data_IF_105017217443
#
_entry.id   IF_105017217443
#
_cell.length_a   1.000
_cell.length_b   1.000
_cell.length_c   1.000
_cell.angle_alpha   90.00
_cell.angle_beta   90.00
_cell.angle_gamma   90.00
#
_symmetry.space_group_name_H-M   'P 1'
#
loop_
_entity.id
_entity.type
_entity.pdbx_description
1 polymer ?
#
# COMPACT_ATOMS: atom_id res chain seq x y z
N UNK A 1 -6.36 4.14 14.56
CA UNK A 1 -5.37 4.90 15.39
C UNK A 1 -4.54 3.42 15.94
N UNK A 2 -4.06 2.97 14.73
CA UNK A 2 -3.50 1.38 15.18
C UNK A 2 -2.48 0.88 14.34
N UNK A 3 -1.71 1.79 13.06
CA UNK A 3 -0.48 1.85 12.60
C UNK A 3 0.64 3.06 13.23
N UNK A 4 0.01 3.55 14.56
CA UNK A 4 0.83 4.93 15.35
C UNK A 4 2.39 4.18 15.63
N UNK A 5 2.56 2.95 15.86
CA UNK A 5 3.68 2.07 16.71
C UNK A 5 4.95 2.09 16.06
N UNK A 6 5.00 3.21 15.19
CA UNK A 6 6.47 3.40 14.56
C UNK A 6 7.12 1.93 13.40
N UNK A 7 6.20 1.47 13.32
CA UNK A 7 7.08 0.39 12.11
C UNK A 7 7.45 0.96 10.49
N UNK A 8 6.77 1.37 10.60
CA UNK A 8 6.60 2.60 8.89
C UNK A 8 7.21 4.09 9.80
N UNK A 9 8.00 4.79 9.01
CA UNK A 9 8.52 6.18 8.84
C UNK A 9 6.91 7.05 9.25
N UNK A 10 6.85 7.76 10.27
CA UNK A 10 5.83 8.72 10.21
C UNK A 10 5.63 10.09 10.02
N UNK A 11 4.90 9.68 8.54
CA UNK A 11 4.27 11.06 8.00
C UNK A 11 3.86 11.99 8.46
N UNK A 12 3.12 11.96 9.78
CA UNK A 12 2.89 12.66 10.66
C UNK A 12 3.89 13.93 11.20
N UNK A 13 5.02 13.70 11.06
CA UNK A 13 6.23 14.03 11.39
C UNK A 13 7.15 15.44 10.59
N UNK A 14 6.47 15.34 9.37
CA UNK A 14 6.85 16.07 7.62
C UNK A 14 5.56 16.54 7.22
N UNK A 15 4.26 16.15 7.28
CA UNK A 15 2.91 16.65 6.37
C UNK A 15 2.23 17.34 7.19
N UNK A 16 1.88 18.58 6.81
CA UNK A 16 0.90 19.51 7.26
C UNK A 16 -0.53 18.76 7.50
N UNK A 17 -1.02 18.00 6.71
CA UNK A 17 -2.14 17.16 6.59
C UNK A 17 -2.04 15.80 5.87
N UNK A 18 -2.41 14.68 6.96
CA UNK A 18 -2.46 13.11 6.54
C UNK A 18 -3.83 12.92 6.34
N UNK A 19 -4.05 12.46 4.88
CA UNK A 19 -5.12 11.37 4.89
C UNK A 19 -5.33 10.19 5.03
N UNK A 20 -6.04 9.09 5.84
CA UNK A 20 -5.52 8.07 5.39
C UNK A 20 -7.27 6.98 5.92
N UNK A 21 -7.17 6.02 4.33
CA UNK A 21 -7.98 5.25 4.54
C UNK A 21 -8.25 4.08 5.83
N UNK A 22 -8.85 3.93 6.37
CA UNK A 22 -8.62 2.86 7.66
C UNK A 22 -9.23 1.86 7.22
N UNK A 23 -9.91 1.32 6.18
CA UNK A 23 -10.48 0.38 5.61
C UNK A 23 -9.76 -0.64 4.82
N UNK A 24 -8.73 -0.37 4.76
CA UNK A 24 -7.71 -1.03 3.62
C UNK A 24 -6.28 -1.61 4.76
N UNK A 25 -6.51 -1.19 6.32
CA UNK A 25 -5.74 -1.51 7.45
C UNK A 25 -6.23 -2.40 8.40
N UNK A 26 -7.87 -1.80 8.70
CA UNK A 26 -8.54 -2.41 10.12
C UNK A 26 -9.57 -3.21 9.14
N UNK A 27 -9.77 -4.27 9.74
CA UNK A 27 -10.48 -5.55 9.18
C UNK A 27 -12.00 -5.74 9.06
N UNK A 28 -12.82 -4.59 8.78
CA UNK A 28 -13.86 -4.89 8.46
C UNK A 28 -14.76 -3.73 8.18
N UNK A 29 -14.25 -2.21 8.51
CA UNK A 29 -15.15 -1.33 8.65
C UNK A 29 -14.77 -0.17 7.62
N UNK A 30 -15.52 0.55 6.33
CA UNK A 30 -14.50 1.27 5.39
C UNK A 30 -14.93 2.83 5.63
N UNK A 31 -13.36 3.31 6.35
CA UNK A 31 -13.83 4.83 7.00
C UNK A 31 -12.17 5.33 6.44
N UNK A 32 -12.33 6.52 5.93
CA UNK A 32 -11.46 7.77 5.96
C UNK A 32 -10.89 8.47 7.34
N UNK A 33 -10.01 8.84 7.82
CA UNK A 33 -9.50 9.66 8.38
C UNK A 33 -8.62 11.05 8.18
N UNK A 34 -8.68 11.88 8.68
CA UNK A 34 -8.64 13.04 8.43
C UNK A 34 -7.64 13.52 9.41
N UNK A 35 -6.10 13.93 9.83
CA UNK A 35 -5.40 14.26 10.57
C UNK A 35 -4.88 15.45 10.16
N UNK A 36 -4.70 16.90 10.47
CA UNK A 36 -4.07 18.20 10.28
C UNK A 36 -3.14 18.45 11.38
N UNK A 37 -1.92 19.41 11.36
CA UNK A 37 -1.34 19.66 12.24
C UNK A 37 -2.06 21.19 12.83
N UNK A 38 -2.17 20.68 14.53
CA UNK A 38 -2.91 22.09 14.86
C UNK A 38 -1.12 22.68 15.78
N UNK A 39 -1.24 23.96 15.99
CA UNK A 39 0.03 24.62 16.57
C UNK A 39 0.30 25.53 15.56
N UNK A 40 1.80 26.20 16.48
CA UNK A 40 2.33 26.79 15.62
C UNK A 40 3.05 26.78 14.43
N UNK A 41 3.00 27.55 13.69
CA UNK A 41 3.65 28.07 12.66
C UNK A 41 5.22 28.57 12.62
N UNK A 42 6.97 28.12 12.73
CA UNK A 42 7.72 28.68 12.89
C UNK A 42 7.61 29.97 12.49
N UNK A 43 7.72 30.96 13.10
CA UNK A 43 7.86 32.29 12.95
C UNK A 43 9.05 33.81 13.24
N UNK A 44 9.57 33.94 12.49
CA UNK A 44 10.83 34.89 12.22
C UNK A 44 10.26 36.28 13.04
N UNK A 45 9.36 36.48 13.69
CA UNK A 45 9.36 37.71 14.07
C UNK A 45 8.19 37.14 15.63
N UNK A 46 8.15 37.87 16.53
CA UNK A 46 6.93 38.16 17.58
C UNK A 46 5.80 38.07 17.27
N UNK A 47 5.53 37.31 16.28
CA UNK A 47 3.94 37.36 15.49
C UNK A 47 3.67 35.83 15.38
N UNK A 48 3.14 35.14 16.09
CA UNK A 48 2.68 33.96 16.03
C UNK A 48 1.80 33.56 15.25
N UNK A 49 2.16 33.13 14.12
CA UNK A 49 1.08 32.75 13.01
C UNK A 49 0.29 30.89 13.54
N UNK A 50 -0.75 30.84 13.76
CA UNK A 50 -1.20 29.35 13.83
C UNK A 50 -1.83 28.45 12.73
N UNK A 51 -1.52 27.24 12.65
CA UNK A 51 -2.45 26.72 11.72
C UNK A 51 -3.67 26.88 11.69
N UNK A 52 -4.68 26.92 10.51
CA UNK A 52 -5.76 27.55 10.36
C UNK A 52 -6.86 25.97 9.55
N UNK A 53 -6.12 24.88 9.72
CA UNK A 53 -6.99 23.79 9.18
C UNK A 53 -8.26 23.07 9.47
N UNK A 54 -8.30 23.08 11.08
CA UNK A 54 -9.03 22.55 12.04
C UNK A 54 -10.66 22.68 11.89
N UNK A 55 -11.03 24.05 11.61
CA UNK A 55 -12.06 25.10 11.46
C UNK A 55 -12.63 24.39 10.41
N UNK A 56 -11.82 24.88 9.06
CA UNK A 56 -11.98 24.46 7.98
C UNK A 56 -12.08 22.89 7.49
N UNK A 57 -11.75 22.21 7.65
CA UNK A 57 -11.74 20.56 7.01
C UNK A 57 -12.65 19.93 7.99
N UNK A 58 -13.18 20.80 9.05
CA UNK A 58 -14.02 20.40 9.71
C UNK A 58 -15.90 21.01 9.12
N UNK A 59 -15.64 21.87 8.50
CA UNK A 59 -16.70 22.69 8.10
C UNK A 59 -17.24 21.94 6.64
N UNK A 60 -15.77 21.55 5.64
CA UNK A 60 -15.63 21.14 4.69
C UNK A 60 -16.45 19.60 4.43
N UNK A 61 -16.17 18.72 6.01
CA UNK A 61 -16.77 17.08 6.13
C UNK A 61 -18.17 17.22 6.34
N UNK A 62 -18.66 18.38 7.31
CA UNK A 62 -20.04 18.11 7.94
C UNK A 62 -20.34 19.21 7.96
N UNK A 63 -21.81 19.55 7.41
CA UNK A 63 -22.57 20.97 6.46
C UNK A 63 -22.26 21.26 4.99
N UNK A 64 -20.89 20.82 4.38
CA UNK A 64 -20.38 20.80 3.58
C UNK A 64 -20.92 19.50 2.52
N UNK A 65 -20.10 18.37 2.84
CA UNK A 65 -20.25 17.20 2.17
C UNK A 65 -20.72 15.75 2.65
N UNK A 66 -20.87 16.16 3.88
CA UNK A 66 -21.77 14.51 4.36
C UNK A 66 -23.05 15.22 5.54
N UNK A 67 -23.86 14.84 5.55
CA UNK A 67 -24.89 14.47 6.24
C UNK A 67 -24.77 13.95 8.07
N UNK A 68 -25.58 13.11 8.67
CA UNK A 68 -24.97 12.65 9.32
C UNK A 68 -23.58 11.21 9.80
N UNK A 69 -23.09 11.52 10.89
CA UNK A 69 -21.72 10.61 10.92
C UNK A 69 -22.56 9.41 10.97
N UNK A 70 -21.39 7.95 10.83
CA UNK A 70 -21.90 6.44 10.96
C UNK A 70 -21.09 6.46 11.97
N UNK A 71 -22.05 6.61 13.07
CA UNK A 71 -21.31 6.09 14.90
C UNK A 71 -21.39 4.80 14.59
N UNK A 72 -21.84 3.83 13.98
CA UNK A 72 -21.70 2.38 14.30
C UNK A 72 -19.58 2.10 14.08
N UNK A 73 -19.40 2.78 12.48
CA UNK A 73 -18.20 2.45 12.26
C UNK A 73 -17.23 2.98 12.87
N UNK A 74 -17.66 4.29 13.41
CA UNK A 74 -16.57 5.04 14.43
C UNK A 74 -16.34 4.04 15.51
N UNK A 75 -17.59 3.45 16.43
CA UNK A 75 -17.39 2.68 17.51
C UNK A 75 -16.20 1.76 17.41
N UNK A 76 -16.25 0.92 15.88
CA UNK A 76 -15.77 -0.02 15.39
C UNK A 76 -13.83 0.32 15.39
N UNK A 77 -13.84 1.60 15.11
CA UNK A 77 -13.03 2.19 14.98
C UNK A 77 -12.17 2.30 16.44
N UNK A 78 -12.49 2.80 17.76
CA UNK A 78 -12.24 3.31 18.48
C UNK A 78 -11.81 1.50 19.44
N UNK A 79 -12.22 0.49 18.72
CA UNK A 79 -11.58 -0.96 19.47
C UNK A 79 -10.50 -0.94 18.97
N UNK A 80 -9.15 -0.63 19.79
CA UNK A 80 -7.95 -0.85 19.62
C UNK A 80 -7.24 -2.48 21.09
N UNK A 81 -7.16 -3.34 19.76
CA UNK A 81 -6.54 -4.59 20.76
C UNK A 81 -5.30 -4.59 20.18
N UNK A 82 -4.75 -5.25 21.41
CA UNK A 82 -3.33 -5.64 21.56
C UNK A 82 -2.73 -6.53 20.17
N UNK A 83 -3.68 -7.69 20.07
CA UNK A 83 -3.55 -8.80 19.13
C UNK A 83 -3.31 -7.65 17.54
N UNK A 84 -4.14 -6.89 17.38
CA UNK A 84 -4.17 -6.28 15.81
C UNK A 84 -2.25 -5.95 15.79
N UNK A 85 -1.59 -5.44 17.16
CA UNK A 85 -0.42 -5.16 16.78
C UNK A 85 0.58 -6.37 16.44
N UNK A 86 0.55 -7.09 16.69
CA UNK A 86 0.92 -8.82 17.03
C UNK A 86 0.68 -9.68 15.09
N UNK A 87 -0.58 -9.34 14.92
CA UNK A 87 -0.99 -9.04 13.58
C UNK A 87 -0.25 -8.38 12.66
N UNK A 88 -0.44 -6.92 12.23
CA UNK A 88 0.76 -6.33 11.92
C UNK A 88 2.21 -7.28 11.42
N UNK A 89 3.11 -7.04 12.54
CA UNK A 89 4.13 -7.73 13.02
C UNK A 89 3.99 -8.81 11.37
N UNK A 90 3.60 -10.00 11.82
CA UNK A 90 3.30 -10.87 11.12
C UNK A 90 3.07 -10.86 9.84
N UNK A 91 2.20 -9.60 9.16
CA UNK A 91 2.15 -9.04 7.93
C UNK A 91 3.34 -9.08 7.38
N UNK A 92 4.06 -8.11 8.19
CA UNK A 92 5.30 -7.78 7.85
C UNK A 92 6.48 -8.48 7.68
N UNK A 93 6.42 -9.60 8.70
CA UNK A 93 7.31 -10.94 8.73
C UNK A 93 7.38 -11.99 7.44
N UNK A 94 5.42 -11.85 6.77
CA UNK A 94 5.11 -12.80 5.64
C UNK A 94 5.64 -11.82 4.26
N UNK A 95 5.73 -10.57 4.82
CA UNK A 95 6.19 -10.00 3.11
C UNK A 95 7.81 -9.91 2.94
N UNK A 96 8.38 -9.90 4.18
CA UNK A 96 10.02 -10.26 3.81
C UNK A 96 9.90 -11.55 3.05
N UNK A 97 9.63 -12.61 3.69
CA UNK A 97 9.79 -13.79 2.85
C UNK A 97 9.85 -13.66 1.90
N UNK A 98 8.66 -13.50 1.14
CA UNK A 98 8.53 -13.42 -0.10
C UNK A 98 9.37 -12.43 -0.93
N UNK A 99 10.43 -11.99 -0.31
CA UNK A 99 12.06 -11.52 -1.13
C UNK A 99 12.54 -12.43 -1.52
N UNK A 100 11.94 -14.05 -1.18
CA UNK A 100 12.53 -15.21 -1.42
C UNK A 100 12.01 -15.21 -2.77
N UNK A 101 10.62 -14.92 -4.16
CA UNK A 101 11.02 -14.74 -5.21
C UNK A 101 12.10 -14.12 -5.95
N UNK A 102 12.83 -13.60 -5.48
CA UNK A 102 14.49 -13.04 -6.60
C UNK A 102 14.59 -14.50 -6.14
N UNK A 103 15.03 -15.16 -5.13
CA UNK A 103 15.85 -16.40 -5.49
C UNK A 103 15.45 -17.15 -6.53
N UNK A 104 14.44 -17.06 -6.65
CA UNK A 104 13.41 -18.21 -7.84
C UNK A 104 13.37 -17.51 -9.22
N UNK A 105 13.98 -16.12 -9.46
CA UNK A 105 14.32 -15.75 -10.91
C UNK A 105 13.04 -15.02 -10.86
N UNK A 106 12.34 -14.22 -10.08
CA UNK A 106 11.50 -13.17 -10.15
C UNK A 106 11.70 -11.72 -9.70
N UNK A 107 11.77 -10.84 -10.87
CA UNK A 107 12.19 -9.53 -10.37
C UNK A 107 10.99 -8.64 -9.37
N UNK A 108 11.71 -8.18 -8.36
CA UNK A 108 10.53 -7.17 -7.77
C UNK A 108 10.57 -5.93 -8.10
N UNK A 109 9.91 -5.15 -8.15
CA UNK A 109 10.10 -3.56 -8.23
C UNK A 109 10.53 -3.26 -6.86
N UNK A 110 12.01 -2.53 -6.66
CA UNK A 110 12.75 -1.89 -6.27
C UNK A 110 13.84 -2.60 -5.26
N UNK A 111 13.42 -4.10 -6.14
CA UNK A 111 14.34 -5.18 -5.31
C UNK A 111 13.84 -5.16 -4.27
N UNK A 112 12.84 -5.32 -3.75
CA UNK A 112 11.96 -5.92 -2.17
C UNK A 112 10.97 -5.39 -1.55
N UNK A 113 10.40 -5.41 -0.37
CA UNK A 113 9.52 -5.05 0.48
C UNK A 113 9.91 -4.68 1.51
N UNK A 114 9.53 -3.52 2.17
CA UNK A 114 9.62 -3.36 3.55
C UNK A 114 7.96 -2.73 3.70
N UNK A 115 6.70 -2.92 3.27
CA UNK A 115 5.33 -3.03 3.33
C UNK A 115 5.03 -4.11 3.83
N UNK A 116 3.52 -4.47 3.01
CA UNK A 116 2.62 -5.29 3.53
C UNK A 116 2.02 -6.20 1.81
N UNK A 117 3.06 -5.25 1.01
CA UNK A 117 2.92 -5.27 -0.52
C UNK A 117 4.11 -5.50 -1.15
N UNK A 118 4.08 -6.23 -2.14
CA UNK A 118 5.05 -6.67 -3.32
C UNK A 118 4.72 -6.41 -4.58
N UNK A 119 5.47 -6.50 -5.64
CA UNK A 119 5.12 -6.09 -6.80
C UNK A 119 6.40 -6.43 -7.70
N UNK A 120 5.76 -7.47 -8.31
CA UNK A 120 6.39 -8.78 -8.87
C UNK A 120 6.56 -8.63 -10.50
N UNK A 121 7.82 -7.83 -11.07
CA UNK A 121 7.75 -7.68 -12.54
C UNK A 121 7.76 -8.70 -13.42
N UNK A 122 6.62 -8.84 -14.40
CA UNK A 122 6.60 -10.05 -15.57
C UNK A 122 7.52 -10.03 -16.53
N UNK A 123 7.63 -8.74 -17.22
CA UNK A 123 8.25 -8.54 -18.45
C UNK A 123 9.68 -9.50 -18.43
N UNK A 124 10.57 -9.62 -17.30
CA UNK A 124 12.20 -9.38 -17.63
C UNK A 124 12.32 -11.11 -17.41
N UNK A 125 11.14 -12.16 -17.36
CA UNK A 125 11.07 -13.41 -17.14
C UNK A 125 11.75 -14.28 -18.52
N UNK A 126 12.15 -13.22 -19.05
CA UNK A 126 12.97 -14.00 -19.87
C UNK A 126 14.22 -14.07 -20.65
N UNK A 127 14.63 -12.43 -20.11
CA UNK A 127 16.39 -11.69 -19.85
C UNK A 127 17.31 -12.87 -19.48
N UNK A 128 16.97 -13.59 -18.63
CA UNK A 128 17.88 -14.29 -17.71
C UNK A 128 18.13 -15.85 -18.08
N UNK A 129 17.99 -16.10 -19.59
CA UNK A 129 19.01 -17.33 -19.83
C UNK A 129 19.46 -16.55 -21.05
N UNK A 130 20.83 -16.10 -21.01
CA UNK A 130 21.84 -15.95 -21.53
C UNK A 130 23.30 -16.48 -21.52
N UNK A 131 23.11 -17.71 -21.44
CA UNK A 131 24.77 -18.66 -22.03
C UNK A 131 24.05 -19.59 -23.45
N UNK A 132 25.12 -18.68 -24.60
CA UNK A 132 24.97 -19.41 -25.86
C UNK A 132 23.99 -18.99 -27.15
N UNK A 133 24.88 -17.84 -27.55
CA UNK A 133 24.90 -17.84 -29.09
C UNK A 133 24.38 -18.54 -30.24
N UNK A 134 22.61 -17.94 -29.69
CA UNK A 134 21.70 -18.29 -30.97
C UNK A 134 20.99 -17.30 -30.71
N UNK A 135 20.65 -16.50 -31.59
CA UNK A 135 19.76 -14.91 -31.87
C UNK A 135 18.63 -15.80 -31.53
N UNK A 136 17.72 -15.80 -31.01
CA UNK A 136 16.53 -16.37 -30.18
C UNK A 136 15.49 -15.66 -30.29
N UNK A 137 14.10 -15.36 -31.12
CA UNK A 137 13.40 -14.41 -30.87
C UNK A 137 13.13 -13.78 -29.77
N UNK A 138 12.62 -12.35 -29.16
CA UNK A 138 12.49 -12.02 -28.27
C UNK A 138 10.82 -12.46 -27.98
N UNK A 139 10.97 -13.57 -26.89
CA UNK A 139 9.83 -14.08 -26.62
C UNK A 139 9.12 -13.45 -25.47
N UNK A 140 7.78 -12.74 -26.13
CA UNK A 140 7.30 -11.91 -25.74
C UNK A 140 6.94 -12.18 -23.65
N UNK A 141 7.44 -11.02 -23.22
CA UNK A 141 7.17 -11.20 -21.78
C UNK A 141 5.89 -12.06 -21.07
N UNK A 142 5.65 -12.80 -20.30
CA UNK A 142 4.50 -13.50 -20.22
C UNK A 142 3.33 -12.58 -19.77
N UNK A 143 2.05 -12.26 -20.47
CA UNK A 143 1.55 -11.21 -20.30
C UNK A 143 0.37 -11.26 -18.95
N UNK A 144 0.00 -10.38 -18.20
CA UNK A 144 0.17 -10.50 -16.67
C UNK A 144 -1.42 -10.92 -16.54
N UNK A 145 -2.33 -10.75 -17.84
CA UNK A 145 -3.58 -10.76 -17.80
C UNK A 145 -4.17 -12.28 -17.59
N UNK A 146 -2.81 -13.05 -18.07
CA UNK A 146 -3.20 -14.77 -18.24
C UNK A 146 -2.40 -15.14 -17.21
N UNK A 147 -1.26 -14.96 -16.13
CA UNK A 147 -0.75 -14.78 -14.59
C UNK A 147 -2.09 -14.74 -13.95
N UNK A 148 -2.97 -13.64 -13.79
CA UNK A 148 -3.64 -13.07 -13.17
C UNK A 148 -4.89 -14.65 -13.10
N UNK A 149 -5.20 -15.00 -14.41
CA UNK A 149 -6.23 -15.76 -14.77
C UNK A 149 -6.08 -17.01 -14.32
N UNK A 150 -4.38 -17.99 -14.20
CA UNK A 150 -4.10 -18.65 -13.96
C UNK A 150 -3.79 -18.58 -12.10
N UNK A 151 -3.68 -17.78 -12.25
CA UNK A 151 -3.70 -17.23 -10.57
C UNK A 151 -5.28 -17.89 -9.81
N UNK A 152 -5.59 -17.06 -10.25
CA UNK A 152 -7.25 -17.40 -9.83
C UNK A 152 -7.70 -18.60 -9.95
N UNK A 153 -7.44 -19.54 -10.90
CA UNK A 153 -8.06 -20.35 -11.55
C UNK A 153 -7.57 -21.91 -9.97
N UNK A 154 -6.10 -21.25 -9.48
CA UNK A 154 -5.63 -22.33 -8.47
C UNK A 154 -5.92 -21.50 -7.03
N UNK A 155 -7.07 -20.42 -6.93
CA UNK A 155 -7.55 -19.49 -5.86
C UNK A 155 -6.27 -18.96 -5.20
N UNK A 156 -5.59 -18.38 -6.00
CA UNK A 156 -4.83 -17.36 -5.37
C UNK A 156 -5.05 -15.61 -5.87
N UNK A 157 -5.81 -14.93 -5.03
CA UNK A 157 -5.64 -13.58 -5.86
C UNK A 157 -4.90 -12.91 -5.72
N UNK A 158 -4.67 -12.21 -6.88
CA UNK A 158 -3.58 -11.03 -6.97
C UNK A 158 -4.18 -10.68 -8.27
N UNK A 159 -3.74 -8.78 -8.12
CA UNK A 159 -3.95 -7.58 -9.11
C UNK A 159 -3.28 -7.29 -9.96
N UNK A 160 -3.26 -7.23 -11.11
CA UNK A 160 -2.23 -6.51 -12.08
C UNK A 160 -2.44 -4.72 -11.83
N UNK A 161 -1.03 -4.68 -11.80
CA UNK A 161 -0.08 -3.51 -12.01
C UNK A 161 0.55 -2.85 -13.22
N UNK A 162 0.18 -1.66 -13.23
CA UNK A 162 1.45 -0.86 -14.14
C UNK A 162 2.74 -0.80 -13.17
N UNK A 163 3.90 -0.92 -13.90
CA UNK A 163 5.35 -0.98 -13.71
C UNK A 163 6.27 0.28 -14.91
N UNK A 164 7.31 0.73 -14.08
CA UNK A 164 8.39 1.83 -14.94
C UNK A 164 8.21 0.54 -16.53
N UNK A 165 8.08 1.47 -17.43
CA UNK A 165 8.61 1.31 -18.75
C UNK A 165 6.75 0.15 -19.63
N UNK A 166 5.73 0.43 -18.80
CA UNK A 166 4.77 -0.15 -19.38
C UNK A 166 4.20 1.35 -20.42
N UNK A 167 4.26 1.08 -21.71
CA UNK A 167 3.50 2.20 -22.77
C UNK A 167 2.06 2.54 -23.01
N UNK A 168 1.40 1.52 -22.15
CA UNK A 168 0.01 1.60 -21.63
C UNK A 168 -0.46 1.72 -20.25
N UNK A 169 -1.33 1.59 -20.47
CA UNK A 169 -2.05 1.67 -19.23
C UNK A 169 -2.99 0.17 -18.69
N UNK A 170 -3.25 -0.33 -19.70
CA UNK A 170 -3.88 -1.33 -20.21
C UNK A 170 -3.11 -2.70 -20.42
N UNK A 171 -2.27 -2.86 -20.56
CA UNK A 171 -1.03 -3.67 -21.06
C UNK A 171 -0.18 -3.69 -19.42
N UNK A 172 -0.69 -4.47 -18.54
CA UNK A 172 0.06 -4.21 -17.27
C UNK A 172 1.53 -5.10 -17.41
N UNK A 173 2.75 -4.53 -16.77
CA UNK A 173 3.48 -5.48 -16.88
C UNK A 173 3.96 -6.53 -15.57
N UNK A 174 2.93 -6.15 -14.50
CA UNK A 174 3.42 -6.98 -12.76
C UNK A 174 2.00 -7.36 -12.22
N UNK A 175 2.48 -8.19 -11.37
CA UNK A 175 1.66 -8.17 -10.72
C UNK A 175 1.82 -7.74 -9.33
N UNK A 176 0.61 -7.90 -8.80
CA UNK A 176 0.08 -7.15 -6.52
C UNK A 176 0.35 -7.96 -5.83
N UNK A 177 1.33 -8.51 -4.96
CA UNK A 177 0.52 -9.22 -4.22
C UNK A 177 0.56 -8.52 -2.43
N UNK A 178 -0.50 -8.62 -1.54
CA UNK A 178 -1.00 -8.02 -0.80
C UNK A 178 -1.42 -9.17 0.41
N UNK A 179 -0.90 -8.70 1.96
CA UNK A 179 -1.35 -8.78 2.56
C UNK A 179 -1.08 -10.65 2.75
N UNK A 180 -0.13 -11.13 2.64
CA UNK A 180 -0.08 -12.18 2.31
C UNK A 180 -0.25 -13.25 3.76
N UNK A 181 -1.30 -14.21 4.20
CA UNK A 181 -2.15 -14.61 5.00
C UNK A 181 -0.99 -15.95 4.81
N UNK A 182 0.19 -16.12 5.75
CA UNK A 182 0.54 -17.30 5.28
C UNK A 182 -0.57 -17.83 6.97
N UNK A 183 -1.04 -19.02 6.35
CA UNK A 183 -1.56 -19.82 7.64
C UNK A 183 -0.67 -20.58 7.94
N UNK A 184 0.22 -20.40 9.43
CA UNK A 184 0.70 -21.64 9.44
C UNK A 184 -0.11 -23.09 10.21
#
# INVERSE_FOLDING_TARGET
MVLLDGQVPMHYMVASLVIVPLSVRLSSSRITGVKAQVGRIESIASCHVLYDYEDKINQVVFQGLQGGPHNHTIAGLAATTPEYKTYQEQVLRNCSKLRSLVEKGYELVSGGTENHLVLVNLKNKHKMRMHEHHRTSVLQGIDVSRVEKVLELVHIAANKNTVLGDVSAIVLGSNRMDKVPFLN
#
